data_IF_275804321442
#
_entry.id   IF_275804321442
#
_cell.length_a   1.000
_cell.length_b   1.000
_cell.length_c   1.000
_cell.angle_alpha   90.00
_cell.angle_beta   90.00
_cell.angle_gamma   90.00
#
_symmetry.space_group_name_H-M   'P 1'
#
loop_
_entity.id
_entity.type
_entity.pdbx_description
1 polymer ?
#
# COMPACT_ATOMS: atom_id res chain seq x y z
N UNK A 1 9.09 -21.51 18.00
CA UNK A 1 8.07 -20.23 18.06
C UNK A 1 7.28 -19.14 17.52
N UNK A 2 6.70 -18.61 16.64
CA UNK A 2 6.79 -17.93 15.85
C UNK A 2 6.51 -16.41 16.76
N UNK A 3 6.69 -15.49 16.46
CA UNK A 3 6.25 -14.02 17.32
C UNK A 3 5.02 -13.49 16.24
N UNK A 4 4.04 -13.35 17.53
CA UNK A 4 2.33 -12.59 16.52
C UNK A 4 2.67 -11.12 15.81
N UNK A 5 4.10 -11.03 16.73
CA UNK A 5 4.23 -9.55 16.28
C UNK A 5 5.21 -9.24 15.09
N UNK A 6 5.82 -10.75 14.59
CA UNK A 6 6.68 -10.55 13.65
C UNK A 6 6.07 -11.27 12.36
N UNK A 7 4.66 -11.20 11.82
CA UNK A 7 4.05 -11.11 11.21
C UNK A 7 4.04 -10.64 10.13
N UNK A 8 4.03 -11.37 8.41
CA UNK A 8 4.78 -10.24 7.49
C UNK A 8 3.75 -10.95 5.91
N UNK A 9 3.42 -10.33 5.83
CA UNK A 9 2.49 -10.03 4.73
C UNK A 9 2.71 -9.53 3.19
N UNK A 10 2.87 -10.43 2.32
CA UNK A 10 3.19 -9.39 1.06
C UNK A 10 1.63 -9.57 0.08
N UNK A 11 1.59 -8.71 -1.03
CA UNK A 11 1.35 -8.71 -2.13
C UNK A 11 0.78 -8.30 -3.62
N UNK A 12 0.86 -8.54 -4.49
CA UNK A 12 0.85 -7.27 -5.70
C UNK A 12 -0.28 -7.14 -5.88
N UNK A 13 -0.20 -5.83 -6.32
CA UNK A 13 -1.59 -4.78 -6.73
C UNK A 13 -0.94 -4.65 -7.86
N UNK A 14 -2.50 -4.06 -8.62
CA UNK A 14 -2.29 -3.33 -9.92
C UNK A 14 -2.87 -2.03 -9.75
N UNK A 15 -2.28 -0.89 -10.15
CA UNK A 15 -2.82 0.51 -10.35
C UNK A 15 -4.04 0.46 -11.38
N UNK A 16 -5.17 0.38 -10.77
CA UNK A 16 -6.30 0.42 -11.56
C UNK A 16 -6.79 2.02 -11.96
N UNK A 17 -6.86 3.13 -11.46
CA UNK A 17 -6.94 4.31 -11.68
C UNK A 17 -6.66 4.93 -12.30
N UNK A 18 -7.57 5.86 -13.33
CA UNK A 18 -6.66 6.34 -14.45
C UNK A 18 -5.37 7.08 -14.27
N UNK A 19 -5.71 7.71 -13.56
CA UNK A 19 -4.36 8.92 -12.83
C UNK A 19 -3.76 8.60 -11.89
N UNK A 20 -3.50 6.98 -11.97
CA UNK A 20 -2.69 6.11 -10.90
C UNK A 20 -2.87 6.96 -9.48
N UNK A 21 -1.08 6.57 -9.04
CA UNK A 21 -0.96 7.12 -7.78
C UNK A 21 -0.50 8.72 -7.31
N UNK A 22 -1.48 9.39 -8.26
CA UNK A 22 -1.76 11.03 -7.79
C UNK A 22 -1.87 11.28 -6.36
N UNK A 23 -1.83 12.60 -5.88
CA UNK A 23 -1.71 12.94 -4.52
C UNK A 23 -2.84 12.88 -4.01
N UNK A 24 -3.94 12.94 -4.63
CA UNK A 24 -5.37 12.30 -3.61
C UNK A 24 -5.50 10.89 -3.70
N UNK A 25 -4.83 9.92 -4.45
CA UNK A 25 -4.77 8.50 -4.25
C UNK A 25 -4.10 7.72 -3.47
N UNK A 26 -2.55 8.56 -3.57
CA UNK A 26 -1.52 8.40 -2.13
C UNK A 26 -1.91 8.96 -1.14
N UNK A 27 -2.66 10.34 -0.99
CA UNK A 27 -3.03 10.18 0.64
C UNK A 27 -4.05 9.55 0.91
N UNK A 28 -4.51 8.70 0.21
CA UNK A 28 -5.97 7.89 0.42
C UNK A 28 -5.27 6.45 1.05
N UNK A 29 -4.24 6.23 0.51
CA UNK A 29 -3.60 4.83 0.58
C UNK A 29 -2.71 5.17 2.45
N UNK A 30 -1.93 6.28 2.41
CA UNK A 30 -1.41 6.38 3.28
C UNK A 30 -2.48 6.25 4.51
N UNK A 31 -3.33 7.04 4.43
CA UNK A 31 -4.60 7.81 5.99
C UNK A 31 -4.65 5.60 6.10
N UNK A 32 -5.10 4.81 5.11
CA UNK A 32 -5.32 3.67 5.21
C UNK A 32 -4.55 2.60 6.36
N UNK A 33 -2.98 3.01 5.66
CA UNK A 33 -1.75 2.42 6.26
C UNK A 33 -1.76 2.95 7.53
N UNK A 34 -1.71 4.28 7.93
CA UNK A 34 -1.80 4.42 9.44
C UNK A 34 -2.63 3.95 10.63
N UNK A 35 -3.51 3.26 10.07
CA UNK A 35 -4.84 2.79 10.78
C UNK A 35 -4.31 1.35 11.72
N UNK A 36 -2.71 0.93 10.86
CA UNK A 36 -2.77 -0.56 11.07
C UNK A 36 -1.42 0.43 11.89
N UNK A 37 -0.71 -0.87 13.51
CA UNK A 37 0.47 -0.91 14.18
C UNK A 37 1.50 -1.50 13.30
N UNK A 38 1.13 -2.37 12.33
CA UNK A 38 2.07 -3.06 11.30
C UNK A 38 2.98 -2.31 10.89
N UNK A 39 4.36 -2.39 10.57
CA UNK A 39 4.91 -1.51 9.26
C UNK A 39 4.39 -1.79 8.23
N UNK A 40 4.20 -0.77 7.15
CA UNK A 40 4.09 -0.74 5.65
C UNK A 40 4.66 -0.92 4.61
N UNK A 41 5.24 -1.30 3.73
CA UNK A 41 6.17 -0.80 2.74
C UNK A 41 5.59 -1.04 1.59
N UNK A 42 5.53 -0.12 0.43
CA UNK A 42 5.43 -0.72 -1.33
C UNK A 42 6.91 -0.54 -1.77
N UNK A 43 6.77 -1.28 -3.03
CA UNK A 43 7.65 -0.87 -3.58
C UNK A 43 7.24 -0.95 -5.27
N UNK A 44 7.96 -0.27 -5.75
CA UNK A 44 7.96 -1.09 -7.77
C UNK A 44 9.38 -0.88 -8.42
N UNK A 45 9.59 -1.89 -8.90
CA UNK A 45 10.83 -2.65 -9.41
C UNK A 45 11.51 -2.56 -8.03
N UNK A 46 13.10 -2.16 -7.84
CA UNK A 46 13.51 -1.90 -7.05
C UNK A 46 13.73 -0.80 -6.06
N UNK A 47 12.46 0.24 -5.94
CA UNK A 47 12.22 1.25 -5.14
C UNK A 47 11.46 0.77 -3.89
N UNK A 48 11.52 0.57 -3.03
CA UNK A 48 11.13 0.12 -1.46
C UNK A 48 10.66 1.70 -0.94
N UNK A 49 9.62 1.94 -0.83
CA UNK A 49 9.27 3.15 0.37
C UNK A 49 8.59 3.15 1.62
N UNK A 50 8.20 3.89 2.40
CA UNK A 50 7.35 3.55 3.50
C UNK A 50 5.88 4.20 2.94
N UNK A 51 4.99 2.89 3.06
CA UNK A 51 3.49 3.01 2.95
C UNK A 51 2.61 3.87 3.88
N UNK A 52 3.79 4.83 5.06
CA UNK A 52 2.87 5.47 5.75
C UNK A 52 3.33 6.62 5.68
N UNK A 53 4.31 7.30 4.49
CA UNK A 53 4.66 8.57 3.71
C UNK A 53 4.27 8.78 2.81
N UNK A 54 3.52 10.31 2.37
CA UNK A 54 2.56 10.49 1.15
C UNK A 54 4.04 10.46 0.16
N UNK A 55 5.10 11.37 0.73
CA UNK A 55 5.80 11.55 0.00
C UNK A 55 6.60 10.25 -1.14
N UNK A 56 6.66 9.28 -0.02
CA UNK A 56 7.40 8.20 -0.17
C UNK A 56 6.55 7.31 -1.13
N UNK A 57 5.38 7.27 -0.93
CA UNK A 57 4.47 6.16 -2.02
C UNK A 57 4.06 7.07 -3.20
N UNK A 58 4.58 8.19 -3.24
CA UNK A 58 4.93 9.17 -4.55
C UNK A 58 5.44 9.16 -5.18
N UNK A 59 6.95 8.79 -4.51
CA UNK A 59 8.12 8.96 -4.94
C UNK A 59 7.95 7.54 -6.18
N UNK A 60 7.38 6.21 -6.16
CA UNK A 60 6.92 5.65 -6.87
C UNK A 60 6.57 5.92 -8.24
N UNK A 61 6.08 6.67 -8.54
CA UNK A 61 4.99 7.22 -9.11
C UNK A 61 4.52 6.46 -10.80
N UNK A 62 3.51 5.41 -10.02
CA UNK A 62 3.31 4.73 -10.38
C UNK A 62 1.68 4.85 -11.31
N UNK A 63 2.00 4.36 -12.57
CA UNK A 63 0.74 4.46 -13.42
C UNK A 63 -0.02 3.65 -13.52
N UNK A 64 -1.09 4.48 -13.94
CA UNK A 64 -2.34 2.88 -14.27
C UNK A 64 -1.79 1.93 -14.99
N UNK A 65 -1.90 0.40 -14.58
CA UNK A 65 -1.68 -0.72 -15.28
C UNK A 65 -0.25 -1.32 -14.27
N UNK A 66 0.51 -0.31 -13.36
CA UNK A 66 1.42 -0.41 -12.64
C UNK A 66 1.46 -1.58 -11.75
N UNK A 67 2.04 -2.56 -11.62
CA UNK A 67 2.25 -3.14 -10.43
C UNK A 67 2.75 -2.66 -9.18
N UNK A 68 2.56 -2.60 -7.97
CA UNK A 68 3.16 -2.69 -7.10
C UNK A 68 3.03 -4.01 -5.95
N UNK A 69 3.94 -3.68 -4.64
CA UNK A 69 3.87 -4.87 -4.28
C UNK A 69 4.03 -4.40 -2.63
N UNK A 70 3.06 -4.66 -1.91
CA UNK A 70 3.04 -4.55 -0.74
C UNK A 70 3.11 -5.36 0.15
N UNK A 71 3.49 -4.59 1.61
CA UNK A 71 4.63 -5.98 2.48
C UNK A 71 3.97 -5.17 3.53
N UNK A 72 3.47 -5.72 4.76
CA UNK A 72 3.20 -5.58 6.23
C UNK A 72 3.90 -6.10 7.01
N UNK A 73 4.29 -5.65 8.65
CA UNK A 73 4.57 -6.35 9.07
C UNK A 73 4.53 -6.00 10.36
N UNK A 74 3.92 -6.90 11.18
CA UNK A 74 3.66 -6.58 12.13
C UNK A 74 2.25 -7.31 12.91
N UNK A 75 1.89 -6.60 14.36
CA UNK A 75 0.83 -7.74 14.45
C UNK A 75 -0.58 -8.12 14.12
N UNK A 76 -0.81 -6.95 13.30
CA UNK A 76 -2.19 -6.72 12.54
C UNK A 76 -1.55 -6.40 10.87
N UNK A 77 -0.68 -7.34 10.79
CA UNK A 77 -0.38 -7.20 9.16
C UNK A 77 -1.08 -7.96 8.02
N UNK A 78 -2.24 -9.08 8.85
CA UNK A 78 -3.14 -9.21 7.07
C UNK A 78 -4.36 -8.31 7.03
N UNK A 79 -4.87 -7.52 8.39
CA UNK A 79 -5.80 -6.95 8.21
C UNK A 79 -5.54 -5.49 7.46
N UNK A 80 -4.15 -5.02 7.74
CA UNK A 80 -3.56 -4.12 6.97
C UNK A 80 -3.37 -4.18 5.50
N UNK A 81 -3.21 -5.82 5.03
CA UNK A 81 -2.97 -5.86 3.30
C UNK A 81 -4.08 -5.90 2.92
N UNK A 82 -5.45 -6.61 3.98
CA UNK A 82 -6.91 -6.58 3.16
C UNK A 82 -7.33 -5.11 2.90
N UNK A 83 -7.01 -4.37 4.15
CA UNK A 83 -7.45 -3.20 3.66
C UNK A 83 -6.94 -2.44 2.61
N UNK A 84 -5.76 -2.21 2.44
CA UNK A 84 -4.88 -1.89 1.12
C UNK A 84 -5.34 -2.17 -0.01
N UNK A 85 -5.95 -3.87 -0.08
CA UNK A 85 -5.84 -4.58 -1.15
C UNK A 85 -7.71 -4.25 -1.84
N UNK A 86 -8.36 -3.99 -0.82
CA UNK A 86 -9.75 -2.90 -0.96
C UNK A 86 -9.56 -1.41 -1.31
N UNK A 87 -8.93 -1.06 -1.26
CA UNK A 87 -8.49 0.38 -1.31
C UNK A 87 -8.25 0.24 -2.96
N UNK A 88 -7.14 -0.05 -3.42
CA UNK A 88 -6.27 -0.14 -4.57
C UNK A 88 -7.39 -1.10 -5.63
N UNK A 89 -7.91 -2.05 -5.37
CA UNK A 89 -9.02 -3.00 -6.08
C UNK A 89 -10.26 -1.94 -6.46
N UNK A 90 -10.56 -0.99 -5.03
CA UNK A 90 -11.43 0.25 -5.41
C UNK A 90 -11.50 1.23 -6.12
N UNK A 91 -10.19 1.15 -6.50
CA UNK A 91 -9.66 2.29 -7.23
C UNK A 91 -9.70 3.70 -6.35
N UNK A 92 -9.28 3.58 -5.28
CA UNK A 92 -8.75 4.28 -3.98
C UNK A 92 -10.35 5.36 -3.75
N UNK A 93 -11.36 4.61 -3.66
CA UNK A 93 -12.57 5.00 -3.25
C UNK A 93 -13.08 5.75 -4.68
N UNK A 94 -12.75 5.21 -5.68
CA UNK A 94 -13.40 6.17 -6.59
C UNK A 94 -12.75 7.25 -7.22
N UNK A 95 -11.58 7.31 -7.60
CA UNK A 95 -10.71 8.26 -7.20
C UNK A 95 -10.13 7.79 -9.15
N UNK A 96 -10.36 8.90 -10.16
CA UNK A 96 -9.93 9.12 -11.30
C UNK A 96 -8.16 8.43 -11.45
#
# INVERSE_FOLDING_TARGET
MSDPEAQVVETELVIQNQMGLHARACAKFVRTAVRFQSQVFVSRDDLEVNGKSIMGVMMLAAETGAIIRVRAEGPDAEAAIEALRELVNGKFEGEP
#
